data_IF_054949484332
#
_entry.id   IF_054949484332
#
_cell.length_a   1.000
_cell.length_b   1.000
_cell.length_c   1.000
_cell.angle_alpha   90.00
_cell.angle_beta   90.00
_cell.angle_gamma   90.00
#
_symmetry.space_group_name_H-M   'P 1'
#
loop_
_entity.id
_entity.type
_entity.pdbx_description
1 polymer ?
#
# COMPACT_ATOMS: atom_id res chain seq x y z
N UNK A 1 6.02 -20.92 -18.49
CA UNK A 1 6.60 -19.74 -16.94
C UNK A 1 7.69 -20.87 -16.04
N UNK A 2 8.88 -20.83 -15.73
CA UNK A 2 9.47 -21.63 -14.86
C UNK A 2 9.98 -21.13 -13.99
N UNK A 3 9.02 -20.91 -12.68
CA UNK A 3 9.57 -19.81 -11.95
C UNK A 3 10.80 -20.74 -11.17
N UNK A 4 12.03 -19.79 -11.44
CA UNK A 4 13.39 -20.49 -10.58
C UNK A 4 13.73 -19.84 -9.58
N UNK A 5 12.90 -19.80 -8.61
CA UNK A 5 13.61 -18.79 -7.08
C UNK A 5 13.67 -20.27 -6.58
N UNK A 6 14.83 -21.13 -5.91
CA UNK A 6 15.35 -21.81 -5.63
C UNK A 6 15.33 -21.41 -3.59
N UNK A 7 14.60 -22.19 -3.11
CA UNK A 7 14.59 -22.12 -1.58
C UNK A 7 15.74 -20.96 -1.05
N UNK A 8 17.26 -21.42 -1.70
CA UNK A 8 17.95 -20.59 -0.68
C UNK A 8 18.21 -19.05 -1.19
N UNK A 9 17.66 -18.72 -1.83
CA UNK A 9 17.63 -17.25 -2.50
C UNK A 9 17.43 -16.00 -1.73
N UNK A 10 15.97 -16.80 -0.66
CA UNK A 10 16.41 -15.63 0.47
C UNK A 10 16.66 -15.67 1.90
N UNK A 11 17.62 -17.33 2.12
CA UNK A 11 18.58 -17.62 3.14
C UNK A 11 20.35 -16.83 2.70
N UNK A 12 20.27 -16.36 1.84
CA UNK A 12 21.65 -15.89 1.82
C UNK A 12 21.57 -14.72 2.96
N UNK A 13 22.92 -15.10 3.34
CA UNK A 13 23.28 -14.11 5.14
C UNK A 13 23.58 -12.55 4.57
N UNK A 14 24.12 -12.24 3.38
CA UNK A 14 24.23 -10.95 2.88
C UNK A 14 22.64 -10.49 2.36
N UNK A 15 21.87 -11.31 2.14
CA UNK A 15 20.62 -10.12 2.48
C UNK A 15 20.54 -9.56 3.69
N UNK A 16 20.09 -7.92 3.46
CA UNK A 16 20.19 -6.89 4.33
C UNK A 16 18.52 -6.75 4.69
N UNK A 17 17.94 -6.47 5.66
CA UNK A 17 16.73 -5.92 5.91
C UNK A 17 16.87 -5.00 6.08
N UNK A 18 16.03 -4.01 5.25
CA UNK A 18 15.77 -2.41 5.48
C UNK A 18 14.29 -2.08 5.62
N UNK A 19 14.19 -2.11 6.55
CA UNK A 19 12.93 -0.95 7.51
C UNK A 19 12.84 0.09 6.77
N UNK A 20 11.95 1.04 6.30
CA UNK A 20 11.56 2.45 5.99
C UNK A 20 10.31 2.43 6.34
N UNK A 21 10.45 3.81 7.80
CA UNK A 21 9.36 4.49 7.51
C UNK A 21 9.14 5.70 7.12
N UNK A 22 7.86 5.65 6.24
CA UNK A 22 7.49 7.06 5.27
C UNK A 22 6.55 7.16 5.74
N UNK A 23 6.89 8.59 6.13
CA UNK A 23 5.25 9.66 6.43
C UNK A 23 4.50 9.58 4.97
N UNK A 24 2.71 9.52 5.28
CA UNK A 24 2.24 9.91 4.71
C UNK A 24 0.93 10.52 4.60
N UNK A 25 0.47 11.66 3.94
CA UNK A 25 -0.88 12.47 4.42
C UNK A 25 -1.50 11.95 3.66
N UNK A 26 -2.93 11.20 3.91
CA UNK A 26 -3.66 10.84 3.06
C UNK A 26 -5.53 11.24 3.22
N UNK A 27 -6.09 11.60 2.28
CA UNK A 27 -7.34 12.40 2.07
C UNK A 27 -8.50 11.44 1.11
N UNK A 28 -9.48 11.61 1.46
CA UNK A 28 -10.78 11.23 1.17
C UNK A 28 -10.85 12.47 -0.35
N UNK A 29 -11.00 12.11 -1.44
CA UNK A 29 -11.46 12.91 -2.81
C UNK A 29 -12.58 12.45 -3.65
N UNK A 30 -13.28 11.30 -2.77
CA UNK A 30 -14.72 10.98 -4.16
C UNK A 30 -14.82 9.46 -3.41
N UNK A 31 -16.03 9.09 -3.72
CA UNK A 31 -16.29 7.58 -3.72
C UNK A 31 -16.74 7.29 -4.98
N UNK A 32 -16.84 5.88 -4.89
CA UNK A 32 -16.93 4.96 -6.36
C UNK A 32 -18.27 3.97 -5.91
N UNK A 33 -18.42 2.80 -6.93
CA UNK A 33 -18.98 1.73 -6.67
C UNK A 33 -19.35 1.05 -4.83
N UNK A 34 -20.39 1.13 -4.30
CA UNK A 34 -20.23 -0.08 -3.73
C UNK A 34 -20.35 -1.75 -3.72
N UNK A 35 -19.47 -2.84 -3.15
CA UNK A 35 -19.80 -3.91 -3.31
C UNK A 35 -21.66 -3.89 -2.85
N UNK A 36 -21.97 -5.68 -3.72
CA UNK A 36 -23.29 -5.48 -3.48
C UNK A 36 -23.11 -5.88 -1.96
N UNK A 37 -22.43 -6.88 -1.89
CA UNK A 37 -22.06 -7.30 -0.25
C UNK A 37 -22.45 -6.30 0.93
N UNK A 38 -22.04 -4.82 0.63
CA UNK A 38 -21.92 -4.05 1.22
C UNK A 38 -22.77 -2.57 0.39
N UNK A 39 -23.81 -2.34 0.14
CA UNK A 39 -24.45 -1.52 -0.32
C UNK A 39 -24.27 -0.07 0.17
N UNK A 40 -23.86 0.20 1.36
CA UNK A 40 -23.96 1.54 2.08
C UNK A 40 -22.04 1.59 2.57
N UNK A 41 -21.29 0.72 1.16
CA UNK A 41 -20.37 1.49 1.76
C UNK A 41 -19.24 1.30 0.17
N UNK A 42 -19.35 2.31 -0.16
CA UNK A 42 -18.53 2.65 -1.42
C UNK A 42 -17.63 2.89 -1.40
N UNK A 43 -16.85 2.80 -2.56
CA UNK A 43 -15.13 2.51 -2.78
C UNK A 43 -14.97 4.12 -2.20
N UNK A 44 -13.50 4.39 -1.38
CA UNK A 44 -13.25 5.90 -1.37
C UNK A 44 -11.65 5.74 -1.99
N UNK A 45 -12.04 6.45 -3.19
CA UNK A 45 -11.14 7.28 -3.59
C UNK A 45 -10.16 8.10 -2.69
N UNK A 46 -8.74 7.55 -2.77
CA UNK A 46 -7.75 8.69 -2.10
C UNK A 46 -6.90 9.57 -2.60
N UNK A 47 -6.47 10.28 -2.08
CA UNK A 47 -5.20 11.23 -2.30
C UNK A 47 -4.10 11.52 -1.40
N UNK A 48 -2.86 11.81 -2.19
CA UNK A 48 -2.49 12.10 -0.46
C UNK A 48 -0.43 12.43 -0.95
N UNK A 49 0.23 12.89 0.12
CA UNK A 49 1.32 13.39 -0.21
C UNK A 49 2.68 12.15 0.58
N UNK A 50 3.30 12.41 -0.09
CA UNK A 50 4.80 11.24 0.53
C UNK A 50 5.84 12.50 0.70
N UNK A 51 6.13 12.05 2.39
CA UNK A 51 7.26 12.97 2.35
C UNK A 51 8.77 11.89 3.23
N UNK A 52 9.50 12.76 3.51
CA UNK A 52 11.02 11.78 3.86
C UNK A 52 11.78 11.24 2.97
N UNK A 53 11.44 11.80 1.55
CA UNK A 53 12.83 11.75 0.36
C UNK A 53 13.31 13.14 -0.17
N UNK A 54 14.38 12.28 -1.11
CA UNK A 54 14.91 13.50 -1.65
C UNK A 54 14.24 14.38 -3.04
N UNK A 55 13.08 13.71 -3.36
CA UNK A 55 11.95 14.82 -4.07
C UNK A 55 10.56 14.13 -3.53
N UNK A 56 9.57 15.40 -3.96
CA UNK A 56 8.19 14.97 -3.80
C UNK A 56 7.16 14.03 -3.99
N UNK A 57 6.76 13.07 -3.62
CA UNK A 57 5.90 12.09 -4.58
C UNK A 57 4.25 12.21 -3.80
N UNK A 58 3.40 11.66 -4.68
CA UNK A 58 2.36 11.90 -4.94
C UNK A 58 1.76 10.43 -4.64
N UNK A 59 0.75 10.13 -3.96
CA UNK A 59 -0.59 9.11 -3.42
C UNK A 59 -1.57 9.54 -4.15
N UNK A 60 -1.72 7.83 -5.15
CA UNK A 60 -3.57 7.87 -4.97
C UNK A 60 -3.62 6.45 -4.68
N UNK A 61 -5.12 6.51 -4.33
CA UNK A 61 -5.28 5.00 -4.27
C UNK A 61 -7.10 4.84 -4.22
N UNK A 62 -7.30 3.48 -3.74
CA UNK A 62 -8.88 3.08 -3.45
C UNK A 62 -8.99 2.11 -1.97
N UNK A 63 -9.78 2.91 -1.17
CA UNK A 63 -10.11 1.88 0.06
C UNK A 63 -11.32 1.33 -0.13
N UNK A 64 -11.49 0.20 0.21
CA UNK A 64 -12.83 -0.59 -0.43
C UNK A 64 -13.26 -1.85 0.36
N UNK A 65 -14.10 -2.14 0.78
CA UNK A 65 -14.64 -3.66 1.40
C UNK A 65 -14.85 -4.93 0.62
N UNK A 66 -14.15 -5.74 0.90
CA UNK A 66 -14.30 -7.50 0.41
C UNK A 66 -15.52 -7.59 -0.14
N UNK A 67 -15.62 -8.94 -0.21
CA UNK A 67 -16.54 -9.31 -0.09
C UNK A 67 -16.88 -10.10 1.09
N UNK A 68 -15.59 -10.87 1.40
CA UNK A 68 -15.69 -10.98 3.12
C UNK A 68 -15.47 -9.96 3.89
N UNK A 69 -16.01 -8.70 3.99
CA UNK A 69 -15.80 -7.95 5.35
C UNK A 69 -14.85 -7.31 5.84
N UNK A 70 -13.31 -7.74 4.72
CA UNK A 70 -12.35 -7.16 5.37
C UNK A 70 -12.12 -5.91 4.48
N UNK A 71 -11.12 -4.38 4.79
CA UNK A 71 -10.86 -3.49 4.34
C UNK A 71 -9.73 -3.73 3.53
N UNK A 72 -9.92 -3.43 1.86
CA UNK A 72 -8.64 -3.08 1.52
C UNK A 72 -8.08 -2.13 0.84
N UNK A 73 -7.03 -2.05 1.12
CA UNK A 73 -5.86 -0.37 0.21
C UNK A 73 -5.51 -0.88 -0.88
N UNK A 74 -5.58 -0.53 -1.79
CA UNK A 74 -4.79 -0.28 -3.33
C UNK A 74 -4.38 0.88 -3.45
N UNK A 75 -3.00 1.49 -2.52
CA UNK A 75 -2.64 2.54 -3.19
C UNK A 75 -1.27 2.28 -4.46
N UNK A 76 -1.25 3.86 -5.02
CA UNK A 76 0.29 3.97 -6.15
C UNK A 76 0.68 5.14 -5.98
N UNK A 77 1.88 5.33 -5.86
CA UNK A 77 2.96 6.31 -5.37
C UNK A 77 3.97 6.59 -6.79
N UNK A 78 3.57 8.11 -6.93
CA UNK A 78 4.32 8.83 -7.95
C UNK A 78 5.30 9.60 -7.78
N UNK A 79 6.14 10.21 -8.85
CA UNK A 79 7.03 11.18 -8.51
C UNK A 79 6.14 12.07 -9.25
N UNK A 80 6.42 13.46 -8.48
CA UNK A 80 5.49 15.09 -8.78
C UNK A 80 5.96 15.38 -10.49
N UNK A 81 7.39 14.89 -10.69
CA UNK A 81 7.83 15.30 -11.46
C UNK A 81 7.38 15.22 -13.15
N UNK A 82 7.44 13.60 -13.03
CA UNK A 82 7.04 13.16 -14.24
C UNK A 82 5.54 12.18 -14.17
N UNK A 83 5.16 11.99 -13.03
CA UNK A 83 3.75 11.34 -12.77
C UNK A 83 3.60 9.55 -12.98
N UNK A 84 4.66 9.29 -13.17
CA UNK A 84 5.23 7.85 -13.36
C UNK A 84 5.22 7.09 -11.53
N UNK A 85 4.43 6.25 -11.78
CA UNK A 85 4.25 5.29 -10.50
C UNK A 85 5.35 4.47 -10.30
N UNK A 86 6.35 4.85 -9.08
CA UNK A 86 7.72 4.40 -8.40
C UNK A 86 7.09 3.10 -7.94
N UNK A 87 5.68 2.64 -6.72
CA UNK A 87 5.56 1.76 -6.08
C UNK A 87 4.48 1.38 -6.29
N UNK A 88 3.67 0.39 -5.76
CA UNK A 88 2.05 -0.11 -5.57
C UNK A 88 2.06 -0.78 -4.42
N UNK A 89 0.95 -0.59 -3.71
CA UNK A 89 1.02 -0.92 -2.45
C UNK A 89 -0.24 -1.84 -2.22
N UNK A 90 -0.69 -3.03 -1.56
CA UNK A 90 -1.87 -3.63 -1.07
C UNK A 90 -1.85 -4.01 -0.08
N UNK A 91 -3.01 -3.77 0.26
CA UNK A 91 -2.88 -4.12 1.96
C UNK A 91 -4.38 -4.45 2.83
N UNK A 92 -4.52 -5.17 3.75
CA UNK A 92 -5.46 -5.51 4.70
C UNK A 92 -5.97 -4.49 6.03
N UNK A 93 -6.55 -3.71 6.32
CA UNK A 93 -6.94 -3.12 7.69
C UNK A 93 -6.89 -4.05 8.73
N UNK A 94 -6.37 -3.93 9.72
CA UNK A 94 -6.01 -5.35 10.78
C UNK A 94 -7.37 -4.56 12.04
N UNK A 95 -8.10 -5.57 12.61
CA UNK A 95 -9.01 -5.81 13.53
C UNK A 95 -10.87 -4.68 12.69
N UNK A 96 -10.81 -4.43 12.31
CA UNK A 96 -11.90 -4.06 11.14
C UNK A 96 -11.37 -2.71 11.13
N UNK A 97 -13.43 -2.46 10.55
CA UNK A 97 -13.70 -1.16 9.90
C UNK A 97 -13.36 -0.09 11.39
N UNK A 98 -12.61 1.25 11.31
CA UNK A 98 -12.35 2.45 12.12
C UNK A 98 -11.31 1.77 13.35
N UNK A 99 -10.67 0.42 12.83
CA UNK A 99 -9.60 0.16 13.94
C UNK A 99 -8.45 1.08 13.61
N UNK A 100 -7.53 1.33 14.66
CA UNK A 100 -6.13 1.96 14.52
C UNK A 100 -5.08 1.53 14.68
N UNK A 101 -5.19 -0.06 14.86
CA UNK A 101 -4.45 -0.98 14.51
C UNK A 101 -3.57 -1.25 13.42
N UNK A 102 -3.78 -0.29 11.79
CA UNK A 102 -3.38 -0.59 10.96
C UNK A 102 -3.25 -1.18 9.92
N UNK A 103 -2.89 -1.04 9.00
CA UNK A 103 -3.06 -1.78 7.48
C UNK A 103 -1.52 -3.13 7.13
N UNK A 104 -2.36 -4.38 6.94
CA UNK A 104 -0.91 -4.71 6.68
C UNK A 104 -0.97 -5.66 5.41
N UNK A 105 0.17 -5.00 4.48
CA UNK A 105 0.05 -5.40 2.85
C UNK A 105 1.43 -5.57 2.56
N UNK A 106 1.68 -5.60 1.25
CA UNK A 106 2.90 -5.48 0.60
C UNK A 106 3.04 -4.58 -0.35
N UNK A 107 4.16 -4.18 -0.54
CA UNK A 107 4.87 -3.19 -1.79
C UNK A 107 5.14 -3.53 -2.34
N UNK A 108 5.78 -2.99 -3.83
CA UNK A 108 6.61 -3.26 -4.48
C UNK A 108 6.63 -2.23 -5.58
N UNK A 109 7.87 -2.17 -6.44
CA UNK A 109 7.99 -1.27 -7.63
C UNK A 109 6.34 -1.41 -8.37
N UNK A 110 6.65 -0.57 -9.02
CA UNK A 110 4.98 -0.59 -10.00
C UNK A 110 5.09 -1.67 -11.21
N UNK A 111 6.11 -1.67 -11.70
CA UNK A 111 6.66 -2.50 -12.90
C UNK A 111 6.77 -3.49 -12.38
N UNK A 112 7.02 -3.91 -11.50
CA UNK A 112 7.26 -4.85 -10.51
C UNK A 112 8.61 -6.35 -11.28
N UNK A 113 9.39 -5.44 -11.39
CA UNK A 113 10.61 -5.77 -11.87
C UNK A 113 11.06 -6.83 -11.07
N UNK A 114 12.50 -7.71 -11.78
CA UNK A 114 12.90 -9.08 -10.79
C UNK A 114 13.57 -8.56 -9.95
N UNK A 115 14.29 -7.19 -9.82
CA UNK A 115 15.20 -6.44 -8.49
C UNK A 115 14.07 -5.34 -7.81
N UNK A 116 12.62 -5.50 -8.17
CA UNK A 116 12.33 -4.54 -6.97
C UNK A 116 12.01 -4.84 -5.76
N UNK A 117 11.88 -4.28 -4.66
CA UNK A 117 11.72 -4.91 -3.17
C UNK A 117 10.86 -4.98 -3.60
N UNK A 118 10.54 -6.32 -2.14
CA UNK A 118 9.45 -7.23 -1.95
C UNK A 118 9.01 -6.82 -0.29
N UNK A 119 8.13 -5.81 0.12
CA UNK A 119 8.34 -5.65 1.77
C UNK A 119 6.92 -5.47 2.39
N UNK A 120 6.93 -5.35 3.45
CA UNK A 120 5.55 -5.60 4.13
C UNK A 120 5.37 -4.25 4.12
N UNK A 121 3.80 -3.73 3.97
CA UNK A 121 3.30 -2.63 4.19
C UNK A 121 2.51 -2.46 5.81
N UNK A 122 2.96 -1.44 6.53
CA UNK A 122 2.29 -1.30 7.94
C UNK A 122 1.95 0.07 8.26
N UNK A 123 0.47 0.90 7.58
CA UNK A 123 0.84 2.26 8.21
C UNK A 123 -0.01 2.42 9.56
N UNK A 124 0.49 2.92 10.74
CA UNK A 124 -0.55 3.42 11.31
C UNK A 124 -0.33 4.89 12.07
N UNK A 125 -1.72 5.32 12.53
CA UNK A 125 -1.94 6.70 12.94
C UNK A 125 -1.18 7.16 13.93
N UNK A 126 -0.32 7.97 13.55
CA UNK A 126 0.71 9.03 14.53
C UNK A 126 -0.22 9.61 15.86
N UNK A 127 -1.13 9.86 15.51
CA UNK A 127 -2.24 10.68 16.60
C UNK A 127 -3.36 9.81 17.23
N UNK A 128 -3.05 8.71 17.15
CA UNK A 128 -3.72 7.49 18.23
C UNK A 128 -2.50 6.48 18.64
N UNK A 129 -1.44 7.16 18.98
CA UNK A 129 -0.72 5.79 19.65
C UNK A 129 -0.62 7.12 21.62
#
# INVERSE_FOLDING_TARGET
VQLHAGPTRFADSSLLEAVRIIPMTISVVGTGEAPAAWPDRPALHVRGSVAGMNSPRRMTGVVRMTADGEVRWSLKVSTSENGQNEWVTEGVQVAGLGSAMGVIGLWTGASHERTDPLGEFVPFDSDRL
#
